data_IF_464865389186
#
_entry.id   IF_464865389186
#
_cell.length_a   1.000
_cell.length_b   1.000
_cell.length_c   1.000
_cell.angle_alpha   90.00
_cell.angle_beta   90.00
_cell.angle_gamma   90.00
#
_symmetry.space_group_name_H-M   'P 1'
#
loop_
_entity.id
_entity.type
_entity.pdbx_description
1 polymer ?
#
# COMPACT_ATOMS: atom_id res chain seq x y z
N UNK A 1 -16.43 20.18 -16.44
CA UNK A 1 -16.43 18.82 -16.73
C UNK A 1 -15.67 18.46 -14.92
N UNK A 2 -16.01 17.78 -14.28
CA UNK A 2 -15.76 17.58 -12.72
C UNK A 2 -14.30 16.81 -13.14
N UNK A 3 -13.69 16.79 -12.28
CA UNK A 3 -11.74 15.87 -12.39
C UNK A 3 -12.57 14.94 -11.92
N UNK A 4 -12.48 13.75 -12.24
CA UNK A 4 -12.20 12.08 -11.95
C UNK A 4 -11.60 12.28 -10.12
N UNK A 5 -13.09 11.56 -9.67
CA UNK A 5 -12.60 11.89 -8.01
C UNK A 5 -11.84 10.49 -7.67
N UNK A 6 -10.71 10.76 -7.53
CA UNK A 6 -9.12 9.45 -6.79
C UNK A 6 -10.35 8.37 -6.09
N UNK A 7 -10.26 7.18 -6.74
CA UNK A 7 -10.76 6.09 -6.35
C UNK A 7 -9.76 5.98 -4.58
N UNK A 8 -10.28 5.76 -4.31
CA UNK A 8 -9.27 5.10 -2.76
C UNK A 8 -8.32 4.17 -2.84
N UNK A 9 -7.58 4.48 -2.46
CA UNK A 9 -6.40 3.15 -2.70
C UNK A 9 -6.29 2.57 -1.41
N UNK A 10 -5.90 1.36 -1.41
CA UNK A 10 -5.23 0.60 -0.23
C UNK A 10 -3.62 0.84 0.30
N UNK A 11 -3.43 1.11 1.86
CA UNK A 11 -2.36 1.83 2.06
C UNK A 11 -1.84 0.74 2.90
N UNK A 12 -0.06 0.24 2.88
CA UNK A 12 0.04 -1.05 3.74
C UNK A 12 1.70 -0.22 4.22
N UNK A 13 2.23 -0.77 5.31
CA UNK A 13 3.47 0.17 5.86
C UNK A 13 4.13 -1.26 6.31
N UNK A 14 5.80 -1.08 6.40
CA UNK A 14 6.32 -1.94 6.80
C UNK A 14 6.61 -1.81 8.22
N UNK A 15 6.12 -3.24 8.92
CA UNK A 15 6.64 -3.05 10.38
C UNK A 15 7.28 -2.18 11.03
N UNK A 16 8.74 -2.27 10.27
CA UNK A 16 9.38 -1.13 11.13
C UNK A 16 9.40 0.61 10.75
N UNK A 17 8.15 1.01 10.31
CA UNK A 17 7.57 2.09 9.78
C UNK A 17 8.96 3.24 9.46
N UNK A 18 9.33 1.94 8.00
CA UNK A 18 9.93 2.90 7.63
C UNK A 18 9.84 3.76 6.02
N UNK A 19 8.65 2.80 5.37
CA UNK A 19 7.56 2.84 4.45
C UNK A 19 6.47 3.04 4.87
N UNK A 20 5.99 3.44 4.03
CA UNK A 20 4.08 3.72 3.69
C UNK A 20 3.84 3.52 2.11
N UNK A 21 3.26 2.70 1.51
CA UNK A 21 3.10 2.37 0.22
C UNK A 21 1.50 1.89 0.26
N UNK A 22 1.26 2.67 -1.05
CA UNK A 22 -0.46 2.79 -1.57
C UNK A 22 -0.44 2.31 -2.75
N UNK A 23 -1.19 1.02 -3.16
CA UNK A 23 -1.40 0.38 -4.26
C UNK A 23 -3.23 1.05 -5.01
N UNK A 24 -3.79 0.50 -6.20
CA UNK A 24 -4.67 1.09 -6.70
C UNK A 24 -5.59 -0.27 -6.54
N UNK A 25 -7.18 -0.77 -6.79
CA UNK A 25 -7.50 -1.24 -6.94
C UNK A 25 -7.33 -2.42 -7.77
N UNK A 26 -6.30 -1.95 -9.06
CA UNK A 26 -5.99 -3.37 -9.70
C UNK A 26 -4.37 -3.57 -9.31
N UNK A 27 -3.93 -3.07 -8.13
CA UNK A 27 -3.01 -3.29 -7.53
C UNK A 27 -1.70 -2.69 -8.39
N UNK A 28 -1.53 -1.18 -8.69
CA UNK A 28 -0.29 -0.36 -9.08
C UNK A 28 -0.08 0.13 -8.04
N UNK A 29 1.28 0.46 -7.73
CA UNK A 29 1.84 1.40 -7.06
C UNK A 29 1.16 2.68 -7.31
N UNK A 30 0.30 3.32 -6.41
CA UNK A 30 0.40 4.88 -6.41
C UNK A 30 1.39 5.96 -5.88
N UNK A 31 1.83 5.55 -4.50
CA UNK A 31 2.43 6.34 -3.84
C UNK A 31 3.80 5.19 -2.84
N UNK A 32 4.72 5.89 -2.57
CA UNK A 32 5.85 5.26 -1.63
C UNK A 32 6.15 6.83 -0.78
N UNK A 33 5.81 6.27 0.22
CA UNK A 33 6.20 7.47 1.26
C UNK A 33 7.16 6.85 2.31
N UNK A 34 8.71 7.61 2.02
CA UNK A 34 9.50 6.91 3.38
C UNK A 34 9.01 7.82 4.34
N UNK A 35 9.00 7.40 5.75
CA UNK A 35 8.60 7.98 7.05
C UNK A 35 10.04 8.49 7.30
N UNK A 36 10.17 9.24 8.80
CA UNK A 36 11.18 9.61 9.44
C UNK A 36 12.58 8.27 9.79
N UNK A 37 12.04 7.39 9.82
CA UNK A 37 12.75 6.00 10.24
C UNK A 37 13.35 5.54 9.04
N UNK A 38 13.36 6.14 8.18
CA UNK A 38 13.98 5.63 6.50
C UNK A 38 15.43 6.61 6.55
N UNK A 39 15.36 7.82 7.12
CA UNK A 39 17.03 8.31 7.16
C UNK A 39 17.94 7.76 7.95
N UNK A 40 19.08 7.68 7.30
CA UNK A 40 20.37 6.98 7.04
C UNK A 40 19.71 5.34 6.63
N UNK A 41 19.05 5.19 6.74
CA UNK A 41 19.07 3.02 6.13
C UNK A 41 19.78 3.55 4.50
N UNK A 42 20.14 1.99 4.66
CA UNK A 42 20.78 1.57 3.69
C UNK A 42 19.19 1.23 2.73
N UNK A 43 19.94 1.14 1.73
CA UNK A 43 19.40 1.40 -0.15
C UNK A 43 18.59 0.06 0.00
N UNK A 44 19.15 -0.89 0.70
CA UNK A 44 18.52 -2.43 0.67
C UNK A 44 17.54 -2.66 1.74
N UNK A 45 17.78 -1.80 3.22
CA UNK A 45 17.00 -1.69 3.63
C UNK A 45 15.48 -0.71 3.72
N UNK A 46 15.92 0.36 2.53
CA UNK A 46 14.39 0.85 2.01
C UNK A 46 13.61 0.11 1.16
N UNK A 47 14.45 -1.14 0.41
CA UNK A 47 13.60 -2.01 -0.67
C UNK A 47 12.78 -3.07 0.02
N UNK A 48 13.52 -3.31 0.98
CA UNK A 48 12.77 -4.51 1.91
C UNK A 48 11.56 -3.81 2.70
N UNK A 49 11.61 -2.56 3.32
CA UNK A 49 10.48 -1.63 3.61
C UNK A 49 9.37 -1.25 2.80
N UNK A 50 10.10 -1.28 1.96
CA UNK A 50 8.86 -0.92 0.42
C UNK A 50 8.00 -2.26 0.26
N UNK A 51 8.77 -3.08 -0.05
CA UNK A 51 8.21 -4.25 -0.47
C UNK A 51 7.28 -4.98 0.58
N UNK A 52 7.46 -5.06 1.51
CA UNK A 52 6.62 -5.21 3.35
C UNK A 52 5.82 -4.65 3.22
N UNK A 53 5.75 -2.95 2.78
CA UNK A 53 4.79 -2.36 2.77
C UNK A 53 3.81 -2.65 1.81
N UNK A 54 4.16 -2.78 0.54
CA UNK A 54 3.53 -3.05 -0.60
C UNK A 54 2.81 -4.41 -0.51
N UNK A 55 3.28 -5.55 0.12
CA UNK A 55 2.82 -6.77 0.60
C UNK A 55 1.72 -6.25 1.21
N UNK A 56 1.62 -5.64 2.46
CA UNK A 56 0.43 -5.28 3.31
C UNK A 56 -0.76 -4.61 2.78
N UNK A 57 -0.70 -3.74 1.53
CA UNK A 57 -1.36 -3.01 1.28
C UNK A 57 -2.03 -4.09 -0.06
N UNK A 58 -0.95 -5.02 -0.53
CA UNK A 58 -1.84 -6.22 -1.65
C UNK A 58 -2.54 -6.74 -0.79
N UNK A 59 -2.25 -7.56 0.46
CA UNK A 59 -3.29 -8.34 1.34
C UNK A 59 -4.27 -7.44 1.53
N UNK A 60 -4.52 -6.19 2.19
CA UNK A 60 -5.41 -5.33 2.42
C UNK A 60 -6.52 -5.37 1.43
N UNK A 61 -5.92 -4.75 0.17
CA UNK A 61 -6.48 -4.82 -1.46
C UNK A 61 -7.44 -6.64 -1.65
N UNK A 62 -6.75 -7.00 -1.28
CA UNK A 62 -7.32 -8.52 -1.82
C UNK A 62 -8.27 -9.26 -0.75
N UNK A 63 -8.59 -9.13 0.29
CA UNK A 63 -9.53 -9.41 1.55
C UNK A 63 -11.04 -8.56 0.92
N UNK A 64 -10.43 -7.28 1.15
CA UNK A 64 -11.60 -6.35 0.30
C UNK A 64 -12.40 -7.00 -0.73
N UNK A 65 -11.67 -7.85 -1.71
CA UNK A 65 -12.07 -8.33 -2.53
C UNK A 65 -12.95 -9.13 -2.74
N UNK A 66 -12.70 -9.95 -2.00
CA UNK A 66 -13.01 -11.56 -1.14
C UNK A 66 -14.18 -11.23 -0.08
N UNK A 67 -14.22 -10.39 0.61
CA UNK A 67 -15.56 -10.34 1.68
C UNK A 67 -16.46 -9.43 1.01
N UNK A 68 -16.34 -8.76 -0.12
CA UNK A 68 -17.29 -8.01 -0.87
C UNK A 68 -18.18 -8.79 -2.25
N UNK A 69 -17.48 -10.11 -2.40
CA UNK A 69 -18.11 -11.12 -3.06
C UNK A 69 -18.97 -12.10 -2.26
N UNK A 70 -18.90 -11.99 -1.20
CA UNK A 70 -19.68 -13.02 -0.04
C UNK A 70 -20.70 -11.90 0.82
N UNK A 71 -20.61 -11.18 0.47
CA UNK A 71 -22.04 -10.17 0.79
C UNK A 71 -22.82 -10.04 0.68
N UNK A 72 -22.92 -11.16 -0.75
CA UNK A 72 -24.67 -11.23 -1.59
C UNK A 72 -24.96 -12.58 -1.93
N UNK A 73 -24.85 -13.33 -1.00
CA UNK A 73 -25.17 -14.86 -0.31
C UNK A 73 -25.70 -14.83 0.96
#
# INVERSE_FOLDING_TARGET
MSPPRPRPGHTGRDPARIAEVTVDAGGFVRAVVFLPDAEGRSPRHLAEAVLAGYDEAELARLWDRTEGRDGRR
#
